data_IF_588003891078
#
_entry.id   IF_588003891078
#
_cell.length_a   1.000
_cell.length_b   1.000
_cell.length_c   1.000
_cell.angle_alpha   90.00
_cell.angle_beta   90.00
_cell.angle_gamma   90.00
#
_symmetry.space_group_name_H-M   'P 1'
#
loop_
_entity.id
_entity.type
_entity.pdbx_description
1 polymer ?
#
# COMPACT_ATOMS: atom_id res chain seq x y z
N UNK A 1 -7.56 -31.78 6.78
CA UNK A 1 -7.68 -30.10 6.63
C UNK A 1 -8.09 -28.97 7.40
N UNK A 2 -9.13 -29.15 8.05
CA UNK A 2 -9.64 -28.21 9.21
C UNK A 2 -8.36 -27.83 9.88
N UNK A 3 -8.30 -28.69 11.00
CA UNK A 3 -6.66 -28.70 11.62
C UNK A 3 -5.83 -27.75 11.27
N UNK A 4 -4.94 -27.99 9.95
CA UNK A 4 -4.12 -27.10 9.60
C UNK A 4 -4.54 -25.54 9.41
N UNK A 5 -5.60 -25.59 8.59
CA UNK A 5 -5.65 -24.25 8.82
C UNK A 5 -6.34 -23.11 10.10
N UNK A 6 -6.82 -23.95 10.87
CA UNK A 6 -6.82 -23.36 12.34
C UNK A 6 -5.35 -23.07 13.03
N UNK A 7 -4.83 -24.13 12.98
CA UNK A 7 -3.03 -24.39 13.58
C UNK A 7 -2.05 -22.37 12.86
N UNK A 8 -2.48 -22.51 11.32
CA UNK A 8 -1.82 -21.50 10.90
C UNK A 8 -2.50 -19.84 11.23
N UNK A 9 -4.22 -19.93 11.04
CA UNK A 9 -4.85 -18.67 11.45
C UNK A 9 -4.46 -18.45 13.03
N UNK A 10 -4.33 -19.42 14.21
CA UNK A 10 -3.62 -19.24 15.13
C UNK A 10 -2.39 -18.48 15.20
N UNK A 11 -1.20 -19.21 14.39
CA UNK A 11 -0.06 -19.06 14.51
C UNK A 11 0.07 -17.12 13.91
N UNK A 12 -0.59 -17.07 12.86
CA UNK A 12 -0.87 -15.59 12.66
C UNK A 12 -1.12 -14.32 13.35
N UNK A 13 -2.22 -14.96 13.81
CA UNK A 13 -3.09 -13.93 14.87
C UNK A 13 -1.95 -13.76 15.98
N UNK A 14 -1.16 -14.86 16.55
CA UNK A 14 0.05 -14.96 17.60
C UNK A 14 1.52 -13.78 17.08
N UNK A 15 1.28 -13.93 15.88
CA UNK A 15 2.64 -13.23 15.21
C UNK A 15 2.67 -11.71 15.23
N UNK A 16 0.92 -11.58 14.91
CA UNK A 16 0.41 -10.26 14.82
C UNK A 16 0.01 -9.36 16.12
N UNK A 17 -0.34 -10.01 17.08
CA UNK A 17 -0.37 -9.83 18.58
C UNK A 17 1.26 -9.24 19.27
N UNK A 18 2.07 -10.52 19.27
CA UNK A 18 3.64 -10.09 19.33
C UNK A 18 3.72 -8.67 18.45
N UNK A 19 3.77 -8.55 17.31
CA UNK A 19 4.38 -7.45 16.56
C UNK A 19 4.01 -6.05 16.99
N UNK A 20 2.59 -6.21 17.28
CA UNK A 20 1.92 -4.86 17.98
C UNK A 20 2.37 -4.87 19.32
N UNK A 21 2.47 -5.50 20.19
CA UNK A 21 3.10 -5.39 21.33
C UNK A 21 4.59 -5.03 21.82
N UNK A 22 5.05 -5.35 20.93
CA UNK A 22 6.66 -4.99 20.67
C UNK A 22 6.35 -3.29 20.22
N UNK A 23 5.86 -2.78 19.29
CA UNK A 23 5.70 -1.62 18.53
C UNK A 23 4.94 -0.96 19.77
N UNK A 24 3.95 -0.69 20.48
CA UNK A 24 3.63 0.12 21.48
C UNK A 24 4.64 -0.13 22.91
N UNK A 25 5.44 -1.18 22.90
CA UNK A 25 6.55 -0.92 23.96
C UNK A 25 7.36 -0.01 23.59
N UNK A 26 7.82 0.46 21.98
CA UNK A 26 9.16 1.21 21.74
C UNK A 26 8.51 2.75 21.71
N UNK A 27 7.31 2.87 21.70
CA UNK A 27 6.50 3.91 21.30
C UNK A 27 7.10 5.31 22.02
N UNK A 28 7.18 6.49 21.44
CA UNK A 28 8.23 7.65 21.93
C UNK A 28 7.09 9.04 21.40
N UNK A 29 7.39 9.50 22.30
CA UNK A 29 6.24 10.83 21.38
C UNK A 29 7.42 11.72 20.18
N UNK A 30 8.40 11.65 20.47
CA UNK A 30 9.01 12.54 19.10
C UNK A 30 8.89 11.30 17.59
N UNK A 31 8.97 9.83 18.08
CA UNK A 31 9.25 8.93 16.61
C UNK A 31 7.68 9.04 16.64
N UNK A 32 6.42 8.98 17.54
CA UNK A 32 5.51 8.94 17.00
C UNK A 32 4.63 10.12 15.82
N UNK A 33 5.69 11.75 16.31
CA UNK A 33 5.14 12.56 15.54
C UNK A 33 5.85 12.52 14.35
N UNK A 34 6.78 11.70 14.03
CA UNK A 34 7.60 11.46 12.84
C UNK A 34 6.82 9.99 11.68
N UNK A 35 5.92 8.90 12.68
CA UNK A 35 5.56 8.23 12.19
C UNK A 35 4.12 8.91 11.78
N UNK A 36 3.46 10.21 12.48
CA UNK A 36 2.12 10.01 11.75
C UNK A 36 2.41 11.44 10.71
N UNK A 37 3.78 12.11 10.56
CA UNK A 37 3.95 13.02 9.21
C UNK A 37 3.98 11.77 8.29
N UNK A 38 5.10 10.86 8.57
CA UNK A 38 5.21 9.99 7.39
C UNK A 38 4.03 9.29 6.82
N UNK A 39 3.17 9.12 7.60
CA UNK A 39 1.89 7.96 7.40
C UNK A 39 1.08 8.38 6.06
N UNK A 40 0.89 9.99 6.40
CA UNK A 40 0.31 10.62 5.32
C UNK A 40 1.00 11.02 3.91
N UNK A 41 2.00 10.30 3.51
CA UNK A 41 2.53 9.93 2.29
C UNK A 41 1.95 8.51 1.81
N UNK A 42 1.08 7.89 2.36
CA UNK A 42 0.57 6.59 1.66
C UNK A 42 -1.46 6.89 1.72
N UNK A 43 -1.67 7.77 1.83
CA UNK A 43 -3.28 8.62 1.75
C UNK A 43 -3.50 8.09 0.26
N UNK A 44 -4.38 8.23 0.18
CA UNK A 44 -5.23 8.67 -1.20
C UNK A 44 -4.93 9.79 -1.59
N UNK A 45 -5.08 11.15 -1.00
CA UNK A 45 -4.91 12.00 -1.33
C UNK A 45 -3.33 12.30 -1.69
N UNK A 46 -2.46 11.57 -0.95
CA UNK A 46 -0.80 11.83 -0.89
C UNK A 46 -0.62 11.45 -2.62
N UNK A 47 -1.23 10.45 -2.69
CA UNK A 47 -1.04 9.42 -3.87
C UNK A 47 -1.73 10.45 -5.09
N UNK A 48 -2.66 11.08 -5.29
CA UNK A 48 -3.26 11.71 -6.29
C UNK A 48 -2.66 12.87 -6.58
N UNK A 49 -1.71 13.97 -5.38
CA UNK A 49 -0.89 14.68 -5.45
C UNK A 49 0.18 14.01 -6.39
N UNK A 50 0.76 13.21 -6.31
CA UNK A 50 2.24 12.77 -6.43
C UNK A 50 1.82 12.16 -8.02
N UNK A 51 0.77 11.75 -8.36
CA UNK A 51 0.30 11.38 -9.74
C UNK A 51 0.00 13.25 -10.67
N UNK A 52 -0.39 13.95 -9.50
CA UNK A 52 -0.43 15.01 -10.24
C UNK A 52 0.66 15.86 -10.34
N UNK A 53 1.86 15.55 -9.64
CA UNK A 53 2.67 16.08 -10.16
C UNK A 53 3.73 15.34 -11.40
N UNK A 54 3.92 14.14 -11.48
CA UNK A 54 4.00 13.50 -12.74
C UNK A 54 3.01 13.85 -14.02
N UNK A 55 2.01 13.93 -13.91
CA UNK A 55 1.40 14.64 -14.89
C UNK A 55 1.59 16.55 -15.22
N UNK A 56 2.32 16.59 -14.72
CA UNK A 56 2.55 18.49 -14.64
C UNK A 56 4.10 18.42 -15.33
N UNK A 57 4.74 17.24 -14.84
CA UNK A 57 6.19 17.06 -15.63
C UNK A 57 6.36 16.17 -16.98
N UNK A 58 5.22 15.91 -17.49
CA UNK A 58 5.58 14.95 -18.00
C UNK A 58 5.61 13.72 -18.57
N UNK A 59 5.42 13.86 -17.63
CA UNK A 59 5.87 11.78 -17.09
C UNK A 59 4.89 10.45 -17.30
N UNK A 60 4.17 10.58 -18.80
CA UNK A 60 3.21 10.35 -18.74
C UNK A 60 3.08 8.55 -18.40
N UNK A 61 4.23 8.22 -18.83
CA UNK A 61 4.26 6.38 -18.53
C UNK A 61 4.23 6.17 -17.05
N UNK A 62 4.87 7.38 -16.15
CA UNK A 62 4.55 6.54 -14.37
C UNK A 62 3.27 7.49 -14.55
N UNK A 63 2.30 8.40 -14.59
CA UNK A 63 0.73 8.78 -14.77
C UNK A 63 0.44 7.32 -15.21
N UNK A 64 0.48 7.05 -16.45
CA UNK A 64 -0.70 6.33 -16.90
C UNK A 64 -0.42 4.29 -16.05
N UNK A 65 0.95 4.46 -15.67
CA UNK A 65 0.94 3.57 -14.53
C UNK A 65 0.44 3.28 -13.07
N UNK A 66 0.92 4.81 -12.44
CA UNK A 66 0.21 4.57 -11.48
C UNK A 66 -1.25 4.66 -11.59
N UNK A 67 -1.99 5.63 -12.17
CA UNK A 67 -3.22 5.39 -12.39
C UNK A 67 -3.75 3.77 -12.69
N UNK A 68 -3.19 3.50 -14.00
CA UNK A 68 -3.74 1.90 -13.52
C UNK A 68 -3.87 1.10 -12.35
N UNK A 69 -2.54 1.00 -11.95
CA UNK A 69 -2.03 0.27 -10.86
C UNK A 69 -2.70 0.86 -9.57
N UNK A 70 -2.93 2.02 -9.40
CA UNK A 70 -3.83 2.57 -7.82
C UNK A 70 -5.46 2.07 -8.15
N UNK A 71 -5.72 2.46 -9.12
CA UNK A 71 -6.99 2.14 -9.92
C UNK A 71 -7.65 0.62 -9.58
N UNK A 72 -6.69 -0.27 -9.96
CA UNK A 72 -7.11 -1.89 -9.69
C UNK A 72 -6.57 -1.95 -8.49
N UNK A 73 -5.96 -1.51 -7.36
CA UNK A 73 -5.94 -1.55 -6.19
C UNK A 73 -6.87 -1.55 -5.40
N UNK A 74 -6.98 0.03 -5.37
CA UNK A 74 -7.95 0.76 -4.58
C UNK A 74 -9.49 -0.25 -4.30
N UNK A 75 -10.13 -0.64 -5.36
CA UNK A 75 -11.41 -1.05 -5.32
C UNK A 75 -11.17 -2.73 -4.61
N UNK A 76 -10.03 -3.35 -4.45
CA UNK A 76 -9.39 -4.44 -3.86
C UNK A 76 -9.47 -4.36 -2.76
N UNK A 77 -8.53 -3.27 -2.32
CA UNK A 77 -8.48 -2.90 -0.43
C UNK A 77 -10.00 -2.25 0.11
N UNK A 78 -10.92 -1.53 -0.97
CA UNK A 78 -11.97 -1.00 0.05
C UNK A 78 -12.76 -2.55 -0.50
N UNK A 79 -13.39 -3.30 -0.98
CA UNK A 79 -14.16 -4.79 -1.16
C UNK A 79 -13.42 -5.68 -0.14
N UNK A 80 -12.08 -6.19 -0.13
CA UNK A 80 -11.58 -6.68 0.85
C UNK A 80 -11.70 -6.05 2.36
N UNK A 81 -11.75 -4.78 2.61
CA UNK A 81 -12.00 -4.15 4.48
C UNK A 81 -13.09 -4.35 4.73
N UNK A 82 -14.83 -4.08 3.73
CA UNK A 82 -15.67 -4.33 3.77
C UNK A 82 -16.38 -5.45 4.27
N UNK A 83 -15.81 -6.63 3.81
CA UNK A 83 -15.68 -7.85 3.90
C UNK A 83 -15.62 -8.51 5.25
N UNK A 84 -14.16 -8.29 5.36
CA UNK A 84 -13.36 -8.95 6.58
C UNK A 84 -13.94 -8.12 8.17
N UNK A 85 -14.15 -7.02 7.65
CA UNK A 85 -14.09 -6.10 9.00
C UNK A 85 -13.44 -5.92 10.35
N UNK A 86 -12.02 -6.36 9.88
CA UNK A 86 -10.96 -6.76 11.00
C UNK A 86 -10.66 -5.44 11.74
N UNK A 87 -11.08 -5.23 13.46
CA UNK A 87 -10.62 -4.54 14.07
C UNK A 87 -9.52 -4.07 14.18
N UNK A 88 -9.40 -3.11 14.93
CA UNK A 88 -7.85 -2.60 14.86
C UNK A 88 -6.99 -3.13 15.67
N UNK A 89 -5.91 -3.07 15.93
CA UNK A 89 -5.09 -3.49 17.14
C UNK A 89 -5.38 -2.60 18.56
N UNK A 90 -4.82 -3.08 19.54
CA UNK A 90 -5.33 -2.39 20.60
C UNK A 90 -4.30 -1.00 20.71
N UNK A 91 -5.14 -0.14 21.51
CA UNK A 91 -4.17 1.05 21.46
C UNK A 91 -3.72 1.97 20.25
N UNK A 92 -4.76 1.91 19.67
CA UNK A 92 -4.34 3.41 17.98
C UNK A 92 -4.29 4.40 18.76
N UNK A 93 -3.06 4.84 18.06
CA UNK A 93 -2.63 6.45 18.55
C UNK A 93 -2.68 7.30 17.66
N UNK A 94 -3.66 7.19 16.06
CA UNK A 94 -3.84 7.34 14.96
C UNK A 94 -5.24 7.62 14.81
N UNK A 95 -6.44 7.62 14.81
CA UNK A 95 -7.55 7.16 14.79
C UNK A 95 -8.25 8.68 14.87
N UNK A 96 -8.21 9.50 13.78
CA UNK A 96 -9.01 10.51 13.47
C UNK A 96 -10.39 10.45 13.75
N UNK A 97 -11.04 10.86 14.71
CA UNK A 97 -12.57 11.21 14.90
C UNK A 97 -13.37 11.31 13.34
N UNK A 98 -13.68 10.62 12.25
CA UNK A 98 -14.26 10.76 10.77
C UNK A 98 -13.71 10.29 9.61
N UNK A 99 -12.43 9.32 9.77
CA UNK A 99 -11.93 8.28 9.18
C UNK A 99 -13.34 7.30 9.02
N UNK A 100 -13.35 7.30 7.67
CA UNK A 100 -14.57 6.40 6.73
C UNK A 100 -14.25 4.88 7.08
N UNK A 101 -12.93 4.73 7.55
CA UNK A 101 -12.55 3.02 7.40
C UNK A 101 -12.63 2.59 9.08
N UNK A 102 -13.29 1.71 9.24
CA UNK A 102 -13.32 1.34 10.44
C UNK A 102 -12.71 0.46 10.96
N UNK A 103 -12.14 -0.58 9.45
CA UNK A 103 -11.41 -1.72 9.78
C UNK A 103 -9.75 -1.93 9.28
N UNK A 104 -9.08 -2.66 10.03
CA UNK A 104 -7.52 -3.15 9.80
C UNK A 104 -6.92 -3.42 8.35
N UNK A 105 -8.20 -4.51 8.36
CA UNK A 105 -7.56 -5.47 6.96
C UNK A 105 -8.15 -4.76 5.60
N UNK A 106 -7.24 -4.95 4.38
CA UNK A 106 -5.67 -4.81 4.30
C UNK A 106 -5.89 -3.46 4.65
N UNK A 107 -3.58 -3.62 4.25
CA UNK A 107 -3.58 -2.11 4.37
C UNK A 107 -3.75 -1.30 3.47
N UNK A 108 -4.50 -0.68 3.11
CA UNK A 108 -4.32 0.63 1.80
C UNK A 108 -3.22 1.37 1.88
N UNK A 109 -3.07 1.95 2.93
CA UNK A 109 -1.59 2.49 2.54
C UNK A 109 -0.37 1.93 2.74
N UNK A 110 -0.18 0.78 2.92
CA UNK A 110 0.87 -0.24 2.59
C UNK A 110 0.58 -0.42 0.72
N UNK A 111 -0.58 -0.67 0.41
CA UNK A 111 -0.72 -1.10 -1.13
C UNK A 111 -0.73 -0.17 -1.92
N UNK A 112 -0.74 1.33 -1.51
CA UNK A 112 -0.69 2.47 -2.43
C UNK A 112 0.98 2.60 -2.79
N UNK A 113 1.91 2.53 -1.81
CA UNK A 113 3.18 2.87 -1.25
C UNK A 113 3.85 1.78 -1.96
N UNK A 114 3.40 0.15 -2.27
CA UNK A 114 4.07 -0.68 -2.72
C UNK A 114 4.03 0.12 -4.44
N UNK A 115 3.04 0.22 -5.34
CA UNK A 115 2.81 0.79 -6.30
C UNK A 115 3.70 1.71 -6.68
N UNK A 116 4.20 2.67 -5.86
CA UNK A 116 5.02 3.94 -5.84
C UNK A 116 6.50 3.16 -5.97
N UNK A 117 6.83 2.17 -4.87
CA UNK A 117 8.25 1.60 -4.88
C UNK A 117 8.97 1.05 -5.79
N UNK A 118 7.47 -0.11 -7.07
CA UNK A 118 7.48 -0.75 -7.72
C UNK A 118 7.67 0.26 -9.09
N UNK A 119 6.80 1.17 -9.23
CA UNK A 119 7.36 2.32 -10.00
C UNK A 119 9.09 3.34 -10.03
N UNK A 120 8.87 3.38 -9.14
CA UNK A 120 10.89 3.44 -8.83
C UNK A 120 11.92 2.53 -9.23
N UNK A 121 11.33 1.34 -9.20
CA UNK A 121 12.65 0.57 -9.59
C UNK A 121 12.45 0.13 -11.23
N UNK A 122 11.43 1.04 -11.89
CA UNK A 122 11.15 0.65 -13.09
C UNK A 122 11.35 2.03 -14.31
N UNK A 123 11.28 2.92 -13.24
CA UNK A 123 11.40 4.48 -13.88
C UNK A 123 12.91 4.88 -13.84
N UNK A 124 13.42 5.32 -14.50
CA UNK A 124 14.58 6.04 -14.74
C UNK A 124 14.57 7.21 -13.95
N UNK A 125 13.41 7.99 -13.71
CA UNK A 125 12.79 9.56 -13.31
C UNK A 125 13.03 9.37 -11.61
N UNK A 126 12.51 8.36 -11.40
CA UNK A 126 12.02 7.96 -9.62
C UNK A 126 13.45 7.49 -8.86
N UNK A 127 13.87 8.13 -7.98
CA UNK A 127 15.15 7.53 -7.29
C UNK A 127 14.98 6.37 -6.58
N UNK A 128 15.09 5.21 -6.60
CA UNK A 128 15.19 4.14 -6.01
C UNK A 128 14.89 4.16 -4.70
N UNK A 129 16.37 4.29 -4.22
CA UNK A 129 16.42 4.26 -2.50
C UNK A 129 15.44 5.24 -1.96
N UNK A 130 15.35 6.40 -1.79
CA UNK A 130 14.61 7.01 -0.89
C UNK A 130 12.99 7.02 -0.87
N UNK A 131 12.53 6.51 -2.81
CA UNK A 131 11.22 6.02 -2.79
C UNK A 131 10.99 4.79 -1.80
N UNK A 132 11.71 3.83 -1.83
CA UNK A 132 11.83 2.78 -1.36
C UNK A 132 11.96 2.77 0.52
N UNK A 133 12.67 3.47 0.59
CA UNK A 133 12.97 3.45 1.81
C UNK A 133 11.73 4.58 2.69
N UNK A 134 11.30 5.40 1.51
CA UNK A 134 9.71 6.18 2.05
C UNK A 134 8.49 4.96 2.30
N UNK A 135 8.42 4.39 1.51
CA UNK A 135 7.27 3.39 1.44
C UNK A 135 7.68 2.02 2.52
N UNK A 136 8.76 2.04 2.77
CA UNK A 136 8.77 0.92 3.82
C UNK A 136 8.30 2.08 5.30
N UNK A 137 8.81 2.81 5.87
CA UNK A 137 8.47 3.78 6.39
C UNK A 137 7.16 4.06 6.71
N UNK A 138 6.11 4.67 5.50
CA UNK A 138 4.83 4.50 5.71
C UNK A 138 4.45 3.01 5.80
N UNK A 139 4.57 1.91 5.51
CA UNK A 139 4.34 0.35 6.14
C UNK A 139 4.34 0.24 7.52
N UNK A 140 5.83 0.38 7.99
CA UNK A 140 5.99 0.42 9.51
C UNK A 140 5.20 1.38 10.57
N UNK A 141 4.96 2.71 10.00
CA UNK A 141 4.09 3.71 10.35
C UNK A 141 2.58 3.13 10.45
N UNK A 142 2.41 2.58 9.60
CA UNK A 142 0.88 1.71 9.93
C UNK A 142 0.82 0.83 11.17
N UNK A 143 1.58 -0.10 11.38
CA UNK A 143 1.82 -1.04 12.54
C UNK A 143 2.30 -0.22 13.66
N UNK A 144 3.22 0.50 13.90
CA UNK A 144 3.24 1.44 15.12
C UNK A 144 2.06 2.73 15.68
N UNK A 145 1.13 3.04 14.30
CA UNK A 145 0.64 4.21 14.88
C UNK A 145 -0.66 2.87 15.67
N UNK A 146 -0.53 1.90 15.63
CA UNK A 146 -2.08 0.96 15.79
C UNK A 146 -2.95 1.07 14.79
N UNK A 147 -2.75 1.21 13.79
CA UNK A 147 -3.77 0.88 13.16
C UNK A 147 -4.03 -0.24 11.68
N UNK A 148 -3.24 -0.84 11.72
CA UNK A 148 -2.78 -2.19 11.05
C UNK A 148 -2.11 -3.33 12.07
N UNK A 149 -2.34 -4.38 11.63
CA UNK A 149 -1.57 -5.63 12.07
C UNK A 149 -0.92 -5.55 11.13
N UNK A 150 0.75 -6.55 11.23
CA UNK A 150 1.83 -6.87 10.08
C UNK A 150 0.80 -7.61 9.29
N UNK A 151 0.07 -8.50 9.91
CA UNK A 151 -0.09 -9.51 8.79
C UNK A 151 -1.06 -8.60 7.42
N UNK A 152 -2.03 -7.48 7.77
CA UNK A 152 -2.75 -6.50 7.13
C UNK A 152 -1.88 -5.93 6.19
N UNK A 153 -0.52 -5.58 6.77
CA UNK A 153 0.64 -4.44 5.70
C UNK A 153 1.10 -5.61 4.53
N UNK A 154 1.32 -6.80 5.41
CA UNK A 154 1.91 -7.85 4.20
C UNK A 154 0.89 -7.88 3.35
N UNK A 155 -0.44 -8.23 2.99
CA UNK A 155 -1.30 -8.43 2.28
C UNK A 155 -1.88 -7.19 1.48
N UNK A 156 -1.79 -6.12 2.11
CA UNK A 156 -1.38 -4.67 1.73
C UNK A 156 -0.49 -4.37 1.05
N UNK A 157 0.69 -5.11 0.73
CA UNK A 157 2.14 -4.91 -0.15
C UNK A 157 1.75 -5.80 -1.10
N UNK A 158 0.96 -7.18 -1.05
CA UNK A 158 0.89 -8.19 -1.89
C UNK A 158 0.00 -7.46 -2.98
N UNK A 159 -1.09 -6.87 -2.48
CA UNK A 159 -2.41 -6.53 -3.41
C UNK A 159 -1.68 -4.84 -4.14
N UNK A 160 -0.98 -4.48 -3.60
CA UNK A 160 -0.32 -3.44 -4.33
C UNK A 160 0.77 -3.88 -5.57
N UNK A 161 1.75 -4.96 -5.28
CA UNK A 161 2.08 -5.03 -6.27
C UNK A 161 1.31 -6.48 -7.00
N UNK A 162 0.65 -6.77 -7.10
CA UNK A 162 -0.62 -7.48 -8.10
C UNK A 162 -0.66 -6.21 -8.78
N UNK A 163 -1.46 -5.62 -8.41
CA UNK A 163 -2.31 -4.48 -9.11
C UNK A 163 -1.19 -3.77 -10.23
N UNK A 164 0.25 -3.35 -9.16
CA UNK A 164 1.48 -3.05 -10.56
C UNK A 164 1.67 -3.93 -11.73
N UNK A 165 1.61 -4.96 -11.46
CA UNK A 165 2.28 -6.11 -12.32
C UNK A 165 1.22 -6.40 -13.22
N UNK A 166 -0.01 -6.73 -12.80
CA UNK A 166 -1.29 -6.69 -13.87
C UNK A 166 -1.43 -4.75 -14.80
N UNK A 167 -0.97 -4.23 -14.16
CA UNK A 167 -1.05 -2.72 -14.44
C UNK A 167 -0.32 -2.43 -15.72
N UNK A 168 1.23 -2.85 -15.63
CA UNK A 168 2.43 -2.75 -16.07
C UNK A 168 2.09 -3.69 -17.62
N UNK A 169 1.58 -4.83 -17.47
CA UNK A 169 1.44 -6.08 -18.57
C UNK A 169 0.51 -5.45 -19.34
N UNK A 170 -0.74 -4.94 -18.96
CA UNK A 170 -1.62 -4.94 -19.70
C UNK A 170 -1.09 -3.25 -20.53
N UNK A 171 -0.69 -2.53 -19.94
CA UNK A 171 -0.12 -1.16 -20.93
C UNK A 171 1.25 -1.50 -22.05
N UNK A 172 1.56 -2.94 -21.42
CA UNK A 172 2.58 -3.14 -22.78
C UNK A 172 1.99 -3.92 -23.55
N UNK A 173 1.13 -4.47 -23.33
CA UNK A 173 -0.04 -5.45 -24.56
C UNK A 173 -0.31 -4.49 -25.38
N UNK A 174 -1.30 -3.47 -24.88
CA UNK A 174 -1.84 -2.65 -25.42
C UNK A 174 -0.87 -1.71 -26.28
N UNK A 175 0.39 -1.41 -26.13
CA UNK A 175 1.03 -1.08 -26.81
C UNK A 175 1.78 -1.15 -28.12
N UNK A 176 1.67 -2.86 -27.77
CA UNK A 176 2.54 -3.91 -28.96
C UNK A 176 1.49 -3.75 -30.16
N UNK A 177 0.25 -4.16 -29.31
CA UNK A 177 -1.23 -3.76 -30.05
C UNK A 177 -1.14 -3.21 -31.22
N UNK A 178 -1.09 -1.50 -30.81
CA UNK A 178 -0.76 -0.91 -31.46
C UNK A 178 0.37 -0.73 -32.41
N UNK A 179 1.20 -0.64 -31.97
CA UNK A 179 2.29 -0.60 -33.04
C UNK A 179 2.43 -1.81 -33.92
N UNK A 180 1.70 -2.77 -33.96
CA UNK A 180 1.23 -4.21 -35.18
C UNK A 180 0.70 -3.58 -35.86
N UNK A 181 -0.41 -2.90 -35.38
CA UNK A 181 -1.56 -2.70 -36.37
C UNK A 181 -1.35 -1.19 -36.96
N UNK A 182 -0.30 -0.17 -36.32
CA UNK A 182 0.23 0.31 -37.80
C UNK A 182 1.45 0.33 -38.37
N UNK A 183 1.79 -0.90 -38.46
CA UNK A 183 2.79 -1.36 -39.06
C UNK A 183 2.50 -2.33 -39.95
N UNK A 184 1.14 -2.99 -39.95
CA UNK A 184 0.08 -3.57 -40.87
C UNK A 184 -0.42 -2.79 -41.79
N UNK A 185 -0.40 -1.80 -41.57
CA UNK A 185 -1.57 -0.80 -42.67
C UNK A 185 -0.42 0.05 -44.17
#
# INVERSE_FOLDING_TARGET
MTGLLAEVGAMIVGVDQLAADLLVSIRDPAITKVMNSVTGLGSATAAAVIVGLFYLADWHEEVATSVLALGLTGPVVLTLMGLIQRPFPPNPVCVTSGEMVAHSFPSGHAAGVTVFALLAARSERLPLAPTVALAGMVAVSRMYLGTHYLSDTIVGIGIGAAGFFIATRWLTESRQSIVTYIRNR
#
